data_IF_138597292252
#
_entry.id   IF_138597292252
#
_cell.length_a   1.000
_cell.length_b   1.000
_cell.length_c   1.000
_cell.angle_alpha   90.00
_cell.angle_beta   90.00
_cell.angle_gamma   90.00
#
_symmetry.space_group_name_H-M   'P 1'
#
loop_
_entity.id
_entity.type
_entity.pdbx_description
1 polymer ?
#
# COMPACT_ATOMS: atom_id res chain seq x y z
N UNK A 1 -28.25 -58.75 -34.28
CA UNK A 1 -27.11 -59.22 -33.42
C UNK A 1 -27.97 -58.40 -31.87
N UNK A 2 -28.06 -58.96 -30.89
CA UNK A 2 -28.98 -58.74 -29.37
C UNK A 2 -27.37 -57.65 -28.94
N UNK A 3 -27.63 -56.19 -28.56
CA UNK A 3 -26.86 -55.42 -27.90
C UNK A 3 -25.85 -56.29 -26.67
N UNK A 4 -26.49 -57.25 -25.95
CA UNK A 4 -25.94 -58.26 -25.10
C UNK A 4 -24.59 -58.75 -25.92
N UNK A 5 -24.92 -59.50 -26.50
CA UNK A 5 -23.99 -60.46 -27.57
C UNK A 5 -22.85 -59.42 -27.96
N UNK A 6 -22.91 -58.04 -28.47
CA UNK A 6 -21.92 -57.32 -28.79
C UNK A 6 -21.15 -56.80 -28.03
N UNK A 7 -21.43 -56.29 -26.56
CA UNK A 7 -20.79 -56.31 -24.87
C UNK A 7 -19.87 -56.93 -24.69
N UNK A 8 -20.43 -58.38 -24.71
CA UNK A 8 -19.47 -59.36 -24.13
C UNK A 8 -18.85 -59.78 -25.60
N UNK A 9 -18.17 -59.66 -26.49
CA UNK A 9 -17.43 -59.86 -27.30
C UNK A 9 -15.88 -59.67 -26.90
N UNK A 10 -14.70 -60.46 -27.61
CA UNK A 10 -13.92 -60.48 -27.58
C UNK A 10 -13.46 -58.90 -28.16
N UNK A 11 -14.24 -58.48 -29.34
CA UNK A 11 -13.93 -57.58 -29.88
C UNK A 11 -14.00 -56.29 -28.95
N UNK A 12 -15.30 -56.63 -28.38
CA UNK A 12 -15.90 -55.33 -27.59
C UNK A 12 -14.43 -54.86 -26.66
N UNK A 13 -14.14 -55.80 -25.67
CA UNK A 13 -13.16 -55.10 -24.65
C UNK A 13 -12.08 -55.29 -25.25
N UNK A 14 -11.53 -56.02 -26.35
CA UNK A 14 -10.18 -55.61 -27.29
C UNK A 14 -10.45 -53.59 -27.81
N UNK A 15 -11.66 -53.71 -28.07
CA UNK A 15 -11.42 -52.12 -28.39
C UNK A 15 -11.38 -51.33 -27.53
N UNK A 16 -12.01 -51.59 -26.26
CA UNK A 16 -12.42 -50.57 -24.74
C UNK A 16 -10.89 -50.74 -24.66
N UNK A 17 -9.94 -52.06 -24.28
CA UNK A 17 -8.35 -52.05 -24.17
C UNK A 17 -7.58 -51.04 -25.04
N UNK A 18 -8.07 -50.86 -26.18
CA UNK A 18 -7.35 -50.11 -27.08
C UNK A 18 -7.99 -47.81 -26.44
N UNK A 19 -9.19 -48.04 -26.68
CA UNK A 19 -9.42 -46.54 -26.26
C UNK A 19 -9.16 -46.22 -24.57
N UNK A 20 -9.09 -47.17 -23.77
CA UNK A 20 -8.25 -46.85 -22.88
C UNK A 20 -6.80 -46.79 -22.93
N UNK A 21 -6.22 -47.42 -23.54
CA UNK A 21 -4.38 -47.01 -23.50
C UNK A 21 -4.95 -45.56 -24.71
N UNK A 22 -4.85 -45.78 -25.69
CA UNK A 22 -5.22 -44.34 -26.21
C UNK A 22 -5.08 -42.87 -25.39
N UNK A 23 -6.59 -43.32 -24.20
CA UNK A 23 -6.60 -42.09 -23.57
C UNK A 23 -5.70 -42.13 -22.35
N UNK A 24 -4.99 -43.04 -22.09
CA UNK A 24 -3.73 -42.65 -20.97
C UNK A 24 -2.62 -42.19 -21.82
N UNK A 25 -2.64 -42.37 -22.91
CA UNK A 25 -1.69 -42.15 -24.33
C UNK A 25 -1.73 -40.16 -24.37
N UNK A 26 -2.80 -40.31 -24.68
CA UNK A 26 -3.32 -38.71 -24.82
C UNK A 26 -2.81 -37.87 -23.74
N UNK A 27 -3.67 -38.38 -22.76
CA UNK A 27 -3.20 -37.38 -21.57
C UNK A 27 -2.09 -37.34 -20.98
N UNK A 28 -1.03 -38.50 -21.05
CA UNK A 28 0.61 -38.32 -21.12
C UNK A 28 0.81 -37.49 -22.04
N UNK A 29 1.00 -36.94 -23.36
CA UNK A 29 1.25 -36.04 -24.25
C UNK A 29 0.59 -34.82 -23.66
N UNK A 30 -0.47 -34.56 -23.06
CA UNK A 30 -1.06 -33.20 -22.88
C UNK A 30 -0.18 -32.84 -21.74
N UNK A 31 0.32 -33.28 -20.58
CA UNK A 31 0.99 -33.49 -19.47
C UNK A 31 2.40 -32.66 -19.53
N UNK A 32 2.89 -33.90 -20.90
CA UNK A 32 4.42 -33.47 -20.88
C UNK A 32 4.32 -32.12 -22.02
N UNK A 33 3.68 -31.60 -22.89
CA UNK A 33 2.95 -30.62 -23.55
C UNK A 33 2.75 -29.28 -22.36
N UNK A 34 1.57 -29.73 -21.75
CA UNK A 34 1.54 -28.31 -20.34
C UNK A 34 3.19 -27.99 -19.47
N UNK A 35 3.49 -29.52 -19.64
CA UNK A 35 4.74 -28.96 -18.58
C UNK A 35 6.09 -28.10 -19.38
N UNK A 36 6.05 -28.29 -20.18
CA UNK A 36 7.09 -27.34 -21.82
C UNK A 36 6.37 -26.20 -21.48
N UNK A 37 5.05 -25.78 -21.87
CA UNK A 37 4.37 -24.70 -22.27
C UNK A 37 4.58 -23.70 -20.89
N UNK A 38 3.77 -24.34 -19.55
CA UNK A 38 4.06 -23.42 -18.21
C UNK A 38 5.29 -23.40 -17.86
N UNK A 39 6.90 -23.35 -18.43
CA UNK A 39 7.96 -23.56 -18.03
C UNK A 39 7.79 -24.15 -16.09
N UNK A 40 7.46 -25.53 -16.19
CA UNK A 40 6.68 -26.47 -14.65
C UNK A 40 8.38 -26.55 -13.96
N UNK A 41 7.87 -25.79 -13.11
CA UNK A 41 9.47 -25.86 -11.99
C UNK A 41 10.57 -24.84 -12.29
N UNK A 42 10.32 -23.82 -12.82
CA UNK A 42 11.00 -22.59 -13.20
C UNK A 42 10.56 -21.47 -12.53
N UNK A 43 11.31 -20.64 -11.49
CA UNK A 43 11.16 -20.19 -10.59
C UNK A 43 11.66 -18.85 -10.74
N UNK A 44 11.37 -17.32 -10.56
CA UNK A 44 12.07 -16.50 -10.15
C UNK A 44 12.45 -16.24 -8.67
N UNK A 45 13.21 -15.45 -7.78
CA UNK A 45 13.34 -15.21 -6.54
C UNK A 45 13.04 -13.77 -6.27
N UNK A 46 12.37 -13.15 -5.76
CA UNK A 46 11.84 -11.58 -5.72
C UNK A 46 12.73 -11.57 -4.89
N UNK A 47 13.51 -9.96 -5.34
CA UNK A 47 14.92 -9.59 -4.76
C UNK A 47 13.88 -8.45 -3.56
N UNK A 48 14.92 -7.77 -2.63
CA UNK A 48 14.49 -7.25 -1.64
C UNK A 48 14.29 -5.92 -1.86
N UNK A 49 13.31 -5.15 -2.20
CA UNK A 49 13.30 -3.87 -2.62
C UNK A 49 13.38 -2.51 -1.60
N UNK A 50 12.96 -3.01 -0.02
CA UNK A 50 12.34 -2.26 0.77
C UNK A 50 13.96 -1.05 1.05
N UNK A 51 13.41 0.27 0.92
CA UNK A 51 14.48 1.26 1.15
C UNK A 51 14.90 2.10 0.23
N UNK A 52 14.94 1.11 -1.27
CA UNK A 52 15.68 1.16 -2.35
C UNK A 52 14.84 2.24 -3.18
N UNK A 53 15.64 2.92 -4.19
CA UNK A 53 14.93 4.16 -4.83
C UNK A 53 14.19 3.34 -6.05
N UNK A 54 12.86 3.65 -6.55
CA UNK A 54 12.23 3.08 -8.00
C UNK A 54 13.16 2.93 -8.94
N UNK A 55 14.07 3.69 -9.39
CA UNK A 55 15.08 3.05 -10.45
C UNK A 55 16.19 2.07 -10.42
N UNK A 56 16.46 1.74 -8.80
CA UNK A 56 16.88 1.12 -8.29
C UNK A 56 16.16 -0.69 -8.19
N UNK A 57 15.01 -0.44 -7.47
CA UNK A 57 14.02 -1.62 -8.10
C UNK A 57 13.37 -2.01 -9.11
N UNK A 58 13.47 -1.35 -9.94
CA UNK A 58 12.95 -1.46 -11.28
C UNK A 58 14.22 -1.81 -12.29
N UNK A 59 15.43 -1.77 -12.32
CA UNK A 59 16.49 -2.19 -12.77
C UNK A 59 16.69 -3.90 -12.04
N UNK A 60 16.47 -4.10 -10.47
CA UNK A 60 16.75 -5.33 -9.68
C UNK A 60 15.74 -6.15 -10.47
N UNK A 61 14.44 -5.90 -10.29
CA UNK A 61 13.30 -6.31 -10.49
C UNK A 61 13.23 -7.08 -12.22
N UNK A 62 14.10 -5.93 -12.76
CA UNK A 62 14.24 -6.30 -14.65
C UNK A 62 15.15 -7.49 -14.65
N UNK A 63 15.93 -7.13 -13.71
CA UNK A 63 17.37 -7.86 -13.89
C UNK A 63 16.72 -10.00 -13.58
N UNK A 64 16.06 -10.02 -12.42
CA UNK A 64 15.14 -11.06 -11.99
C UNK A 64 13.79 -11.08 -12.92
N UNK A 65 13.68 -10.89 -14.46
CA UNK A 65 12.78 -10.87 -15.09
C UNK A 65 11.24 -10.57 -14.55
N UNK A 66 11.38 -9.97 -13.50
CA UNK A 66 10.02 -9.44 -13.16
C UNK A 66 9.53 -8.19 -13.36
N UNK A 67 8.15 -7.95 -12.85
CA UNK A 67 7.49 -6.54 -13.64
C UNK A 67 7.32 -5.84 -12.24
N UNK A 68 7.08 -4.22 -12.65
CA UNK A 68 7.25 -3.31 -11.07
C UNK A 68 5.66 -2.91 -11.91
N UNK A 69 5.29 -2.89 -10.73
CA UNK A 69 3.90 -2.30 -10.42
C UNK A 69 3.60 -1.56 -8.52
N UNK A 70 3.76 -0.34 -9.42
CA UNK A 70 3.15 0.86 -8.53
C UNK A 70 2.10 0.63 -7.92
N UNK A 71 1.87 0.75 -6.29
CA UNK A 71 0.63 0.61 -5.68
C UNK A 71 0.17 2.36 -4.90
N UNK A 72 -0.69 2.91 -5.19
CA UNK A 72 -1.39 3.61 -4.03
C UNK A 72 0.10 4.10 -3.23
N UNK A 73 -0.39 5.25 -2.81
CA UNK A 73 1.14 5.96 -1.81
C UNK A 73 0.72 5.45 -0.44
N UNK A 74 1.26 5.02 0.27
CA UNK A 74 0.71 4.68 1.66
C UNK A 74 1.36 5.86 2.37
N UNK A 75 0.76 6.03 4.12
CA UNK A 75 1.32 6.91 4.98
C UNK A 75 2.50 7.18 4.79
N UNK A 76 3.22 8.80 5.16
CA UNK A 76 4.03 8.89 4.67
C UNK A 76 5.05 7.99 6.17
N UNK A 77 6.46 7.46 5.79
CA UNK A 77 7.10 6.76 6.94
C UNK A 77 8.56 7.38 6.99
N UNK A 78 8.69 7.87 8.27
CA UNK A 78 9.95 8.86 8.30
C UNK A 78 11.20 8.08 8.53
N UNK A 79 11.11 6.73 8.62
CA UNK A 79 12.57 5.81 8.45
C UNK A 79 12.36 5.38 7.45
N UNK A 80 12.20 5.52 6.35
CA UNK A 80 12.38 5.70 4.94
C UNK A 80 12.51 6.56 4.26
N UNK A 81 13.54 7.02 3.56
CA UNK A 81 13.68 7.64 1.89
C UNK A 81 12.64 8.64 1.69
N UNK A 82 12.48 9.49 1.19
CA UNK A 82 11.16 9.84 0.71
C UNK A 82 11.73 9.06 -0.81
N UNK A 83 10.04 8.93 -1.18
CA UNK A 83 9.85 8.47 -2.85
C UNK A 83 11.13 6.66 -2.75
N UNK A 84 10.95 6.32 -1.91
CA UNK A 84 11.46 4.51 -1.63
C UNK A 84 10.48 3.65 -1.34
N UNK A 85 10.78 2.62 -1.83
CA UNK A 85 9.87 1.68 -1.23
C UNK A 85 9.97 1.44 -0.24
N UNK A 86 9.07 1.19 0.46
CA UNK A 86 8.39 0.47 1.37
C UNK A 86 7.62 -0.64 2.21
N UNK A 87 7.26 -0.85 1.15
CA UNK A 87 6.35 -2.52 1.24
C UNK A 87 6.20 -2.99 -0.31
N UNK A 88 6.43 -4.67 -0.45
CA UNK A 88 6.52 -4.75 -1.77
C UNK A 88 5.66 -6.00 -1.24
N UNK A 89 5.02 -6.41 -2.03
CA UNK A 89 4.40 -7.69 -2.48
C UNK A 89 4.07 -8.37 -4.07
N UNK A 90 4.34 -9.53 -3.82
CA UNK A 90 5.47 -10.54 -2.64
C UNK A 90 6.56 -10.19 -2.29
N UNK A 91 6.63 -10.60 -0.72
CA UNK A 91 7.96 -10.60 -0.53
C UNK A 91 9.06 -10.81 -0.58
N UNK A 92 9.59 -10.64 -0.26
CA UNK A 92 11.59 -11.16 -0.60
C UNK A 92 11.48 -12.54 -0.54
N UNK A 93 12.32 -12.82 -1.27
CA UNK A 93 12.64 -14.12 -0.88
C UNK A 93 11.59 -15.23 -1.60
N UNK A 94 10.23 -14.37 -1.90
CA UNK A 94 8.91 -15.32 -2.51
C UNK A 94 9.78 -15.94 -3.75
N UNK A 95 9.03 -16.84 -4.36
CA UNK A 95 9.14 -17.87 -5.85
C UNK A 95 8.38 -17.71 -6.62
N UNK A 96 8.06 -17.12 -7.40
CA UNK A 96 7.00 -16.39 -8.31
C UNK A 96 7.53 -16.92 -9.66
N UNK A 97 6.67 -17.04 -10.96
CA UNK A 97 6.94 -16.77 -12.35
C UNK A 97 7.85 -15.69 -12.95
N UNK A 98 7.84 -16.11 -14.08
CA UNK A 98 8.65 -15.32 -14.60
C UNK A 98 7.81 -14.37 -15.14
N UNK A 99 7.81 -12.79 -15.10
CA UNK A 99 6.69 -12.02 -15.57
C UNK A 99 5.62 -11.52 -14.38
N UNK A 100 6.19 -12.14 -13.40
CA UNK A 100 5.03 -11.85 -12.53
C UNK A 100 5.21 -10.52 -11.99
N UNK A 101 4.13 -9.45 -11.96
CA UNK A 101 3.86 -7.91 -11.43
C UNK A 101 4.36 -8.24 -9.80
N UNK A 102 5.18 -7.64 -9.33
CA UNK A 102 5.48 -7.31 -8.04
C UNK A 102 4.89 -5.70 -8.02
N UNK A 103 4.17 -5.89 -6.80
CA UNK A 103 3.58 -4.61 -6.47
C UNK A 103 4.47 -3.91 -5.57
N UNK A 104 4.43 -2.72 -5.54
CA UNK A 104 5.71 -2.13 -4.93
C UNK A 104 4.63 -0.76 -4.23
N UNK A 105 4.98 -0.47 -2.82
CA UNK A 105 4.48 0.82 -2.15
C UNK A 105 5.54 1.84 -1.74
N UNK A 106 5.12 3.32 -2.18
CA UNK A 106 6.06 4.06 -2.14
C UNK A 106 6.36 5.46 -1.12
N UNK A 107 7.11 5.65 -0.32
CA UNK A 107 6.76 6.24 0.56
C UNK A 107 6.75 7.75 0.05
N UNK A 108 5.28 8.12 0.54
CA UNK A 108 5.55 9.67 -0.36
C UNK A 108 6.56 11.17 0.38
N UNK A 109 6.73 11.99 -0.25
CA UNK A 109 7.29 13.08 -0.28
C UNK A 109 7.47 13.72 1.35
N UNK A 110 6.15 13.90 1.94
CA UNK A 110 5.78 13.95 3.23
C UNK A 110 4.36 13.77 3.89
N UNK A 111 4.43 13.62 5.15
CA UNK A 111 3.02 13.67 5.63
C UNK A 111 1.91 14.51 4.54
N UNK A 112 1.12 13.88 4.63
CA UNK A 112 -0.53 14.60 3.88
C UNK A 112 -0.71 15.79 4.83
N UNK A 113 -0.97 17.11 4.01
CA UNK A 113 -1.02 18.50 4.31
C UNK A 113 -2.73 18.03 4.78
N UNK A 114 -2.91 19.14 5.72
CA UNK A 114 -4.66 19.05 6.23
C UNK A 114 -4.67 20.58 6.21
N UNK A 115 -6.06 21.11 6.16
CA UNK A 115 -6.45 22.10 6.67
C UNK A 115 -6.40 22.86 7.93
N UNK A 116 -5.47 23.73 8.36
CA UNK A 116 -6.30 24.11 9.55
C UNK A 116 -7.50 24.70 9.88
N UNK A 117 -8.33 24.48 11.10
CA UNK A 117 -9.68 24.41 11.53
C UNK A 117 -9.47 25.94 11.78
N UNK A 118 -10.34 26.57 11.30
CA UNK A 118 -11.39 27.82 12.61
C UNK A 118 -11.33 27.55 13.79
N UNK A 119 -10.26 28.13 14.67
CA UNK A 119 -10.70 27.89 15.93
C UNK A 119 -10.59 29.42 16.45
N UNK A 120 -11.05 30.62 15.69
CA UNK A 120 -11.03 31.45 15.97
C UNK A 120 -12.20 32.06 17.23
N UNK A 121 -12.22 32.34 18.47
CA UNK A 121 -13.10 32.59 19.18
C UNK A 121 -13.36 30.96 20.08
N UNK A 122 -12.88 29.93 19.87
CA UNK A 122 -13.25 28.72 20.32
C UNK A 122 -12.17 28.99 21.92
N UNK A 123 -12.96 27.91 23.23
CA UNK A 123 -11.84 27.49 23.79
C UNK A 123 -10.87 26.75 23.82
N UNK A 124 -9.67 27.21 24.62
CA UNK A 124 -8.77 26.20 24.10
C UNK A 124 -9.37 24.57 24.50
N UNK A 125 -9.93 24.36 25.68
CA UNK A 125 -10.87 23.39 25.85
C UNK A 125 -11.00 22.60 24.84
N UNK A 126 -12.28 23.39 23.77
CA UNK A 126 -12.49 22.47 22.44
C UNK A 126 -11.14 22.72 21.35
N UNK A 127 -10.36 23.58 20.92
CA UNK A 127 -9.19 24.00 20.08
C UNK A 127 -8.72 22.71 20.16
N UNK A 128 -7.50 22.39 21.48
CA UNK A 128 -7.17 21.50 21.48
C UNK A 128 -7.55 19.95 20.84
N UNK A 129 -8.83 19.25 21.14
CA UNK A 129 -9.03 18.27 20.84
C UNK A 129 -9.69 18.20 19.32
N UNK A 130 -9.81 19.53 19.11
CA UNK A 130 -10.10 19.82 17.72
C UNK A 130 -8.54 19.54 17.22
N UNK A 131 -7.36 20.02 17.36
CA UNK A 131 -6.45 19.87 16.62
C UNK A 131 -5.75 18.63 16.48
N UNK A 132 -5.60 17.85 17.61
CA UNK A 132 -5.41 16.67 17.98
C UNK A 132 -5.81 15.80 17.08
N UNK A 133 -7.66 15.37 16.85
CA UNK A 133 -8.27 14.89 16.23
C UNK A 133 -8.13 14.60 14.60
N UNK A 134 -7.41 16.13 13.74
CA UNK A 134 -6.34 16.15 13.07
C UNK A 134 -5.07 16.03 12.46
N UNK A 135 -4.63 15.31 14.02
CA UNK A 135 -3.42 15.13 14.30
C UNK A 135 -2.07 15.96 13.98
N UNK A 136 -2.33 16.88 14.15
CA UNK A 136 -1.93 18.37 14.78
C UNK A 136 -1.55 18.55 16.16
N UNK A 137 -0.16 18.98 16.48
CA UNK A 137 -0.03 18.62 17.65
C UNK A 137 -0.06 20.28 18.44
N UNK A 138 -0.43 20.07 19.31
CA UNK A 138 -0.74 21.87 20.24
C UNK A 138 1.13 22.41 20.54
N UNK A 139 1.29 23.22 19.99
CA UNK A 139 2.32 23.56 20.90
C UNK A 139 3.11 24.39 21.84
N UNK A 140 3.09 25.93 22.05
CA UNK A 140 3.09 26.85 22.87
C UNK A 140 2.10 27.37 22.97
N UNK A 141 1.50 27.59 24.42
CA UNK A 141 0.33 28.06 25.09
C UNK A 141 1.17 30.12 25.24
N UNK A 142 0.60 30.79 24.89
CA UNK A 142 0.96 32.43 24.65
C UNK A 142 -0.41 33.09 25.25
N UNK A 143 -0.47 33.80 26.84
CA UNK A 143 -1.71 34.67 27.07
C UNK A 143 -1.24 36.00 27.00
N UNK A 144 -2.27 36.72 26.47
CA UNK A 144 -2.19 38.01 26.53
C UNK A 144 -3.84 38.77 26.45
N UNK A 145 -3.80 40.20 27.06
CA UNK A 145 -4.87 41.02 27.62
C UNK A 145 -6.11 40.69 26.89
N UNK A 146 -7.23 39.86 27.08
CA UNK A 146 -8.59 39.78 26.51
C UNK A 146 -9.31 39.74 27.63
N UNK A 147 -10.30 39.76 28.02
CA UNK A 147 -11.51 39.72 28.79
C UNK A 147 -11.78 38.08 28.79
N UNK A 148 -11.76 37.34 27.36
CA UNK A 148 -12.22 36.32 27.04
C UNK A 148 -11.24 35.32 27.33
N UNK A 149 -11.51 34.61 28.33
CA UNK A 149 -10.12 33.46 29.41
C UNK A 149 -10.17 32.49 28.39
N UNK A 150 -8.78 31.93 28.41
CA UNK A 150 -8.90 30.98 27.17
C UNK A 150 -9.67 30.23 26.10
N UNK A 151 -9.64 31.92 25.96
CA UNK A 151 -10.08 31.44 24.24
C UNK A 151 -9.01 31.87 22.97
N UNK A 152 -9.11 31.22 22.35
CA UNK A 152 -8.03 31.18 20.90
C UNK A 152 -8.39 32.62 19.96
N UNK A 153 -7.44 33.19 19.99
CA UNK A 153 -7.67 34.50 19.88
C UNK A 153 -6.58 34.66 18.44
N UNK A 154 -5.78 33.69 18.33
CA UNK A 154 -4.80 33.43 17.19
C UNK A 154 -4.08 32.26 16.85
N UNK A 155 -3.49 31.30 16.12
CA UNK A 155 -3.27 30.61 15.73
C UNK A 155 -1.88 30.69 14.93
N UNK A 156 -0.51 30.20 15.69
CA UNK A 156 0.86 30.49 14.87
C UNK A 156 1.59 28.93 14.53
N UNK A 157 2.09 29.06 13.89
CA UNK A 157 3.33 27.75 13.60
C UNK A 157 4.31 28.39 12.85
N UNK A 158 5.65 27.91 13.78
CA UNK A 158 6.99 28.94 13.89
C UNK A 158 7.00 30.39 13.72
N UNK A 159 5.96 30.85 14.20
CA UNK A 159 6.16 32.33 14.28
C UNK A 159 5.41 33.09 13.68
N UNK A 160 4.85 32.50 12.23
CA UNK A 160 4.15 33.03 11.79
C UNK A 160 2.51 32.91 11.88
N UNK A 161 1.90 33.48 11.66
CA UNK A 161 0.43 33.70 11.85
C UNK A 161 -0.30 32.91 10.61
N UNK A 162 -1.47 31.78 11.42
CA UNK A 162 -2.30 31.23 10.66
C UNK A 162 -3.53 31.37 10.35
N UNK A 163 -3.92 31.15 9.41
CA UNK A 163 -5.57 31.73 8.85
C UNK A 163 -6.18 30.26 8.48
N UNK A 164 -7.54 29.76 9.14
CA UNK A 164 -8.54 28.83 9.19
C UNK A 164 -8.26 28.56 7.55
N UNK A 165 -7.96 27.74 6.84
CA UNK A 165 -7.73 27.06 5.43
C UNK A 165 -6.23 26.42 5.07
N UNK A 166 -5.44 27.28 5.57
CA UNK A 166 -4.11 26.72 5.46
C UNK A 166 -3.81 25.86 5.60
N UNK A 167 -3.04 25.21 4.69
CA UNK A 167 -2.41 23.65 4.51
C UNK A 167 -0.99 23.35 5.55
N UNK A 168 -1.28 22.80 6.25
CA UNK A 168 0.13 22.29 7.06
C UNK A 168 -0.15 20.47 7.03
N UNK A 169 1.31 19.92 7.26
CA UNK A 169 1.91 18.79 7.37
C UNK A 169 0.92 18.12 8.56
N UNK A 170 0.62 17.12 8.50
CA UNK A 170 -0.28 16.03 9.29
C UNK A 170 1.54 16.41 10.39
N UNK A 171 1.13 16.26 11.10
CA UNK A 171 1.97 16.10 12.91
C UNK A 171 2.54 17.62 13.27
N UNK A 172 2.27 18.40 12.05
CA UNK A 172 2.75 19.76 12.53
C UNK A 172 2.94 20.50 13.94
N UNK A 173 3.50 21.27 14.65
CA UNK A 173 2.81 21.73 16.17
C UNK A 173 1.77 22.99 15.74
N UNK A 174 1.32 23.27 16.44
CA UNK A 174 0.21 24.75 16.08
C UNK A 174 0.26 25.61 17.79
N UNK A 175 0.86 26.84 17.41
CA UNK A 175 1.27 27.69 18.52
C UNK A 175 -0.10 28.33 18.78
N UNK A 176 -0.54 28.28 20.40
CA UNK A 176 -2.15 29.45 20.37
C UNK A 176 -1.77 30.54 20.86
N UNK A 177 -2.22 31.90 20.57
CA UNK A 177 -2.40 32.41 21.37
C UNK A 177 -3.80 32.98 22.11
N UNK A 178 -4.21 33.12 23.45
CA UNK A 178 -4.77 32.81 24.73
C UNK A 178 -5.46 33.82 25.05
N UNK A 179 -6.26 34.35 25.66
CA UNK A 179 -7.11 35.73 26.35
C UNK A 179 -6.89 35.02 28.07
N UNK A 180 -6.16 36.20 28.67
CA UNK A 180 -5.64 35.72 29.82
C UNK A 180 -7.21 35.92 30.81
N UNK A 181 -8.07 36.54 30.23
CA UNK A 181 -9.49 37.44 31.13
C UNK A 181 -9.41 38.60 31.42
N UNK A 182 -8.14 39.01 31.35
CA UNK A 182 -8.36 40.60 32.08
C UNK A 182 -8.47 41.70 30.39
N UNK A 183 -8.82 42.90 31.24
CA UNK A 183 -9.24 44.02 30.49
C UNK A 183 -7.60 44.25 29.26
N UNK A 184 -7.51 44.78 28.51
CA UNK A 184 -6.46 45.24 27.80
C UNK A 184 -5.96 46.86 28.64
#
# INVERSE_FOLDING_TARGET
>A
MSLIKFLTSKAFFKQILIAVIAVFVLVYIILKWLNVTTNHGEFETVPELKGKSISIAEMELNDNHLVMQIQDSANYNPDYPKFSVIEQEPPAGSKVKENRKIYITLNPSGYRKIAVPDLNERTFRQAKPTLEALGFKVGKLTYVDNIAKDVVLKMQHKGEVLNPGDQLPKTSTIDLVLGNGNRP
#
